data_IF_827524643644
#
_entry.id   IF_827524643644
#
_cell.length_a   1.000
_cell.length_b   1.000
_cell.length_c   1.000
_cell.angle_alpha   90.00
_cell.angle_beta   90.00
_cell.angle_gamma   90.00
#
_symmetry.space_group_name_H-M   'P 1'
#
loop_
_entity.id
_entity.type
_entity.pdbx_description
1 polymer ?
#
# COMPACT_ATOMS: atom_id res chain seq x y z
N UNK A 1 -11.66 -5.00 -21.29
CA UNK A 1 -12.63 -5.47 -20.19
C UNK A 1 -11.97 -5.85 -18.79
N UNK A 2 -12.37 -4.95 -17.40
CA UNK A 2 -11.53 -5.11 -16.58
C UNK A 2 -11.49 -6.39 -16.05
N UNK A 3 -10.07 -6.77 -15.25
CA UNK A 3 -10.23 -8.55 -14.75
C UNK A 3 -11.18 -8.55 -13.59
N UNK A 4 -11.70 -7.72 -12.65
CA UNK A 4 -12.89 -7.86 -11.96
C UNK A 4 -14.22 -8.56 -12.73
N UNK A 5 -14.38 -7.59 -13.61
CA UNK A 5 -16.04 -7.92 -14.71
C UNK A 5 -15.18 -9.51 -15.17
N UNK A 6 -14.01 -9.74 -15.46
CA UNK A 6 -14.14 -10.94 -15.67
C UNK A 6 -14.44 -12.38 -14.66
N UNK A 7 -14.57 -11.61 -13.59
CA UNK A 7 -14.65 -12.53 -12.59
C UNK A 7 -13.47 -12.74 -12.13
N UNK A 8 -12.04 -12.37 -12.02
CA UNK A 8 -11.21 -13.07 -11.70
C UNK A 8 -10.61 -12.24 -10.19
N UNK A 9 -10.56 -12.73 -9.22
CA UNK A 9 -10.04 -12.14 -7.60
C UNK A 9 -8.99 -11.08 -8.16
N UNK A 10 -8.84 -10.09 -7.04
CA UNK A 10 -7.96 -8.97 -7.60
C UNK A 10 -7.61 -9.04 -6.10
N UNK A 11 -5.98 -8.88 -5.72
CA UNK A 11 -5.73 -8.07 -4.19
C UNK A 11 -4.67 -7.41 -4.51
N UNK A 12 -4.96 -6.25 -3.84
CA UNK A 12 -3.78 -5.06 -4.24
C UNK A 12 -2.85 -4.70 -2.98
N UNK A 13 -1.52 -5.12 -2.97
CA UNK A 13 -0.66 -4.91 -2.56
C UNK A 13 0.39 -3.67 -2.29
N UNK A 14 0.44 -2.77 -1.39
CA UNK A 14 1.36 -1.61 -1.97
C UNK A 14 2.17 -1.31 -0.48
N UNK A 15 3.10 -2.26 -0.97
CA UNK A 15 4.16 -2.91 0.78
C UNK A 15 5.39 -3.18 -0.53
N UNK A 16 6.27 -2.40 -0.17
CA UNK A 16 6.29 -1.01 0.72
C UNK A 16 5.50 0.26 -0.05
N UNK A 17 5.05 0.94 0.85
CA UNK A 17 4.30 1.92 0.56
C UNK A 17 5.02 3.15 0.78
N UNK A 18 5.25 3.98 -0.91
CA UNK A 18 6.46 4.94 -0.90
C UNK A 18 5.58 6.08 -1.27
N UNK A 19 6.14 7.15 -0.41
CA UNK A 19 5.50 8.52 -1.16
C UNK A 19 4.32 8.52 -2.24
N UNK A 20 3.60 9.05 -1.92
CA UNK A 20 1.90 9.58 -2.90
C UNK A 20 1.59 11.07 -2.70
N UNK A 21 1.72 11.64 -3.58
CA UNK A 21 1.94 12.96 -3.79
C UNK A 21 0.27 13.65 -3.83
N UNK A 22 -0.77 13.09 -4.21
CA UNK A 22 -2.23 12.66 -4.14
C UNK A 22 -2.82 11.56 -3.51
N UNK A 23 -2.61 11.19 -2.42
CA UNK A 23 -3.10 9.96 -1.60
C UNK A 23 -4.74 9.72 -2.04
N UNK A 24 -5.44 11.01 -2.27
CA UNK A 24 -7.41 10.95 -2.23
C UNK A 24 -7.71 10.24 -3.73
N UNK A 25 -6.70 10.98 -4.74
CA UNK A 25 -6.98 10.68 -5.77
C UNK A 25 -6.31 9.08 -6.74
N UNK A 26 -5.36 8.79 -5.43
CA UNK A 26 -4.72 7.44 -5.49
C UNK A 26 -5.62 6.43 -5.42
N UNK A 27 -6.09 6.84 -3.40
CA UNK A 27 -7.35 5.61 -3.70
C UNK A 27 -8.65 5.88 -4.56
N UNK A 28 -8.92 7.07 -5.09
CA UNK A 28 -10.55 6.37 -6.38
C UNK A 28 -9.56 5.96 -7.03
N UNK A 29 -8.32 5.60 -7.46
CA UNK A 29 -7.93 5.17 -8.93
C UNK A 29 -8.44 3.07 -8.19
N UNK A 30 -7.57 3.07 -6.97
CA UNK A 30 -7.40 1.84 -6.49
C UNK A 30 -9.07 1.26 -6.13
N UNK A 31 -10.39 1.94 -5.94
CA UNK A 31 -11.47 1.61 -5.63
C UNK A 31 -12.00 1.16 -6.99
N UNK A 32 -11.48 1.77 -8.31
CA UNK A 32 -12.16 1.44 -9.80
C UNK A 32 -11.30 0.06 -10.14
N UNK A 33 -11.10 -0.67 -9.48
CA UNK A 33 -10.23 -1.75 -9.64
C UNK A 33 -11.15 -3.31 -8.90
N UNK A 34 -12.57 -2.34 -8.18
CA UNK A 34 -12.94 -3.48 -7.43
C UNK A 34 -12.63 -4.54 -6.60
N UNK A 35 -10.79 -3.95 -6.14
CA UNK A 35 -10.35 -5.74 -5.58
C UNK A 35 -11.09 -6.00 -4.35
N UNK A 36 -10.47 -6.94 -4.11
CA UNK A 36 -11.50 -8.14 -2.71
C UNK A 36 -10.47 -7.59 -1.45
N UNK A 37 -9.13 -7.40 -1.47
CA UNK A 37 -8.28 -7.25 -0.43
C UNK A 37 -7.56 -5.55 -1.12
N UNK A 38 -7.13 -5.12 -0.23
CA UNK A 38 -6.11 -4.23 -0.14
C UNK A 38 -5.35 -4.02 1.12
N UNK A 39 -3.79 -3.89 1.19
CA UNK A 39 -2.36 -4.68 1.86
C UNK A 39 -1.85 -3.09 1.64
N UNK A 40 -1.11 -2.47 2.96
CA UNK A 40 -0.40 -1.42 2.84
C UNK A 40 0.94 -2.03 4.22
N UNK A 41 2.24 -1.77 3.48
CA UNK A 41 2.76 -1.67 4.57
C UNK A 41 4.32 -0.62 4.61
N UNK A 42 4.52 -0.27 5.63
CA UNK A 42 5.55 0.94 5.45
C UNK A 42 6.83 0.57 5.68
N UNK A 43 8.04 1.09 4.38
CA UNK A 43 9.21 0.79 4.20
C UNK A 43 9.79 -0.03 5.11
N UNK A 44 10.72 -1.01 5.15
CA UNK A 44 11.53 -1.66 6.31
C UNK A 44 12.63 -1.47 5.58
N UNK A 45 14.06 -1.20 5.89
CA UNK A 45 14.97 -1.36 5.21
C UNK A 45 15.75 -2.70 5.84
N UNK A 46 16.68 -3.23 4.61
CA UNK A 46 16.84 -4.30 5.06
C UNK A 46 16.68 -5.55 4.89
N UNK A 47 16.90 -6.85 4.25
CA UNK A 47 16.64 -8.05 3.77
C UNK A 47 16.10 -8.79 4.64
N UNK A 48 15.21 -9.29 4.86
CA UNK A 48 15.13 -10.75 5.79
C UNK A 48 15.31 -12.15 5.14
N UNK A 49 15.61 -13.00 6.09
CA UNK A 49 15.80 -14.43 5.32
C UNK A 49 15.18 -14.98 4.00
N UNK A 50 13.72 -14.52 4.31
CA UNK A 50 12.47 -14.81 3.21
C UNK A 50 11.39 -13.32 2.34
N UNK A 51 12.51 -12.68 2.92
CA UNK A 51 11.73 -10.97 2.22
C UNK A 51 13.41 -10.50 1.80
N UNK A 52 12.44 -9.60 0.06
CA UNK A 52 13.96 -8.28 0.25
C UNK A 52 13.37 -7.11 0.96
N UNK A 53 14.65 -6.44 1.29
CA UNK A 53 14.02 -5.25 2.19
C UNK A 53 14.21 -3.75 1.02
N UNK A 54 13.94 -2.71 1.43
CA UNK A 54 13.69 -1.49 0.97
C UNK A 54 15.38 -1.58 0.58
N UNK A 55 15.67 -1.13 -0.57
CA UNK A 55 16.77 -0.59 -1.37
C UNK A 55 16.93 0.05 -0.96
N UNK A 56 18.82 0.24 -0.51
CA UNK A 56 19.09 1.87 -0.13
C UNK A 56 18.74 3.01 -0.84
N UNK A 57 19.06 3.13 -1.85
CA UNK A 57 18.54 4.48 -2.36
C UNK A 57 16.95 4.35 -2.34
N UNK A 58 16.17 3.57 -2.38
CA UNK A 58 14.91 3.99 -2.13
C UNK A 58 14.54 4.24 -0.52
N UNK A 59 15.19 3.81 0.34
CA UNK A 59 14.91 4.35 1.26
C UNK A 59 16.08 5.68 1.69
N UNK A 60 16.77 6.20 0.80
CA UNK A 60 17.16 7.18 0.69
C UNK A 60 16.34 8.56 0.45
N UNK A 61 16.21 8.05 -0.57
CA UNK A 61 15.06 8.89 -1.61
C UNK A 61 13.80 9.29 -0.48
N UNK A 62 12.95 8.00 0.14
CA UNK A 62 12.13 8.00 0.82
C UNK A 62 12.12 9.63 2.35
N UNK A 63 13.45 9.18 2.35
CA UNK A 63 13.76 10.13 3.91
C UNK A 63 14.41 11.53 3.00
N UNK A 64 14.62 11.93 2.48
CA UNK A 64 14.43 12.99 1.21
C UNK A 64 13.01 13.92 1.60
N UNK A 65 12.39 12.62 1.04
CA UNK A 65 10.87 13.15 0.42
C UNK A 65 10.06 13.28 1.45
N UNK A 66 10.42 13.22 2.81
CA UNK A 66 10.08 13.06 3.84
C UNK A 66 9.43 11.91 4.73
N UNK A 67 9.51 11.05 3.81
CA UNK A 67 8.12 9.53 4.18
C UNK A 67 9.05 9.09 5.64
N UNK A 68 7.86 9.62 6.69
CA UNK A 68 8.14 9.05 8.06
C UNK A 68 7.21 8.53 8.18
N UNK A 69 7.10 7.22 9.21
CA UNK A 69 5.81 6.71 9.83
C UNK A 69 4.51 7.28 10.33
N UNK A 70 4.74 8.56 10.26
CA UNK A 70 3.79 9.27 10.31
C UNK A 70 3.09 9.81 9.16
N UNK A 71 3.74 10.37 8.42
CA UNK A 71 3.11 10.92 7.15
C UNK A 71 2.26 9.23 6.25
N UNK A 72 3.24 8.10 6.28
CA UNK A 72 2.81 6.68 6.20
C UNK A 72 1.45 6.48 6.89
N UNK A 73 1.39 6.65 7.97
CA UNK A 73 0.40 6.80 8.53
C UNK A 73 -1.12 7.40 8.46
N UNK A 74 -0.95 8.96 8.18
CA UNK A 74 -1.62 9.53 7.27
C UNK A 74 -2.10 9.39 6.67
N UNK A 75 -1.17 8.83 5.27
CA UNK A 75 -1.94 8.37 4.00
C UNK A 75 -2.76 6.91 4.02
N UNK A 76 -2.39 6.18 4.95
CA UNK A 76 -3.12 5.04 5.31
C UNK A 76 -4.98 5.47 6.07
N UNK A 77 -4.66 5.92 6.54
CA UNK A 77 -5.98 7.14 7.08
C UNK A 77 -6.85 7.56 5.86
N UNK A 78 -5.73 8.14 5.21
CA UNK A 78 -7.06 8.71 3.81
C UNK A 78 -7.58 7.73 3.20
N UNK A 79 -6.27 6.82 2.85
CA UNK A 79 -6.66 5.47 1.52
C UNK A 79 -7.94 4.49 2.85
N UNK A 80 -7.61 4.32 4.21
CA UNK A 80 -8.73 3.83 4.66
C UNK A 80 -10.01 4.27 4.75
N UNK A 81 -10.06 5.58 4.75
CA UNK A 81 -11.71 6.56 4.37
C UNK A 81 -11.84 6.58 2.69
N UNK A 82 -11.52 6.60 1.89
CA UNK A 82 -12.14 6.58 0.58
C UNK A 82 -11.99 5.03 0.39
N UNK A 83 -11.56 3.87 0.43
CA UNK A 83 -11.69 2.58 -0.03
C UNK A 83 -12.77 2.05 1.29
N UNK A 84 -13.03 2.55 2.62
CA UNK A 84 -13.76 2.08 3.45
C UNK A 84 -15.32 2.46 2.88
N UNK A 85 -15.64 2.10 2.16
CA UNK A 85 -16.68 2.74 1.49
C UNK A 85 -17.13 1.49 0.78
N UNK A 86 -16.00 0.91 0.51
CA UNK A 86 -16.42 -0.91 -0.15
C UNK A 86 -15.55 -1.84 0.33
N UNK A 87 -14.46 -1.97 1.10
CA UNK A 87 -13.48 -2.71 1.71
C UNK A 87 -12.91 -2.09 2.62
N UNK A 88 -12.23 -3.21 3.62
CA UNK A 88 -11.08 -2.67 4.43
C UNK A 88 -9.73 -3.06 4.04
N UNK A 89 -8.86 -1.74 4.50
CA UNK A 89 -7.68 -1.85 4.18
C UNK A 89 -6.49 -2.54 5.02
N UNK A 90 -5.96 -3.43 4.86
CA UNK A 90 -4.75 -4.04 5.52
C UNK A 90 -3.51 -3.83 5.50
N UNK A 91 -3.27 -3.90 6.84
CA UNK A 91 -2.01 -3.49 6.96
C UNK A 91 -0.90 -4.52 7.52
N UNK A 92 0.15 -4.62 6.30
CA UNK A 92 0.84 -6.42 6.78
C UNK A 92 2.02 -6.30 7.17
N UNK A 93 2.63 -7.18 7.75
CA UNK A 93 3.20 -7.82 8.80
C UNK A 93 4.57 -8.39 8.03
N UNK A 94 5.91 -7.68 8.31
CA UNK A 94 6.89 -8.63 7.43
C UNK A 94 6.99 -9.19 5.68
N UNK A 95 5.95 -7.81 5.07
CA UNK A 95 6.25 -8.64 3.50
C UNK A 95 4.46 -9.73 3.35
N UNK A 96 3.72 -9.95 4.06
CA UNK A 96 2.46 -10.29 4.07
C UNK A 96 1.49 -9.74 4.52
N UNK A 97 -0.10 -10.12 4.02
CA UNK A 97 -1.36 -9.66 4.03
C UNK A 97 -1.19 -10.13 5.89
N UNK A 98 -1.49 -9.53 6.45
CA UNK A 98 -2.57 -10.38 7.81
C UNK A 98 -2.98 -11.28 8.00
N UNK A 99 -2.70 -12.13 8.87
CA UNK A 99 -3.47 -13.53 9.22
C UNK A 99 -4.81 -13.82 9.29
#
# INVERSE_FOLDING_TARGET
MALSAAGVRIGVSISPMLPIDDVESFGKRLADLNAEEYVTQYLKPGRSRFAAGTGIEAARKASEDGWTVREYRRARAVLSKVLGNQRTLLEGEEGYAPA
#
